data_IF_237491536758
#
_entry.id   IF_237491536758
#
_cell.length_a   1.000
_cell.length_b   1.000
_cell.length_c   1.000
_cell.angle_alpha   90.00
_cell.angle_beta   90.00
_cell.angle_gamma   90.00
#
_symmetry.space_group_name_H-M   'P 1'
#
loop_
_entity.id
_entity.type
_entity.pdbx_description
1 polymer ?
#
# COMPACT_ATOMS: atom_id res chain seq x y z
N UNK A 1 9.53 6.36 3.66
CA UNK A 1 8.95 6.66 2.64
C UNK A 1 8.18 7.90 3.11
N UNK A 2 7.23 7.32 3.73
CA UNK A 2 6.49 8.15 4.25
C UNK A 2 6.11 8.69 6.42
N UNK A 3 7.60 7.88 6.40
CA UNK A 3 7.81 8.20 8.30
C UNK A 3 6.90 8.01 8.90
N UNK A 4 6.88 7.95 10.25
CA UNK A 4 6.11 7.70 11.64
C UNK A 4 5.64 9.26 12.21
N UNK A 5 5.65 10.37 11.09
CA UNK A 5 4.81 11.58 12.19
C UNK A 5 5.75 12.15 13.26
N UNK A 6 7.06 11.85 13.22
CA UNK A 6 7.83 12.80 13.57
C UNK A 6 8.44 14.07 13.27
N UNK A 7 7.89 14.71 12.69
CA UNK A 7 8.34 15.83 11.98
C UNK A 7 9.08 16.03 10.63
N UNK A 8 9.53 14.67 10.58
CA UNK A 8 10.59 14.89 9.05
C UNK A 8 9.69 14.55 7.43
N UNK A 9 8.34 14.41 7.83
CA UNK A 9 7.10 15.05 6.61
C UNK A 9 5.78 15.69 7.54
N UNK A 10 5.22 17.05 6.25
CA UNK A 10 3.73 17.12 7.30
C UNK A 10 3.09 15.61 7.58
N UNK A 11 2.42 15.95 8.37
CA UNK A 11 1.29 14.96 8.76
C UNK A 11 0.59 14.39 7.65
N UNK A 12 -0.35 15.28 6.70
CA UNK A 12 -0.88 14.26 6.06
C UNK A 12 -0.42 13.40 4.99
N UNK A 13 0.89 13.93 4.62
CA UNK A 13 1.90 12.98 4.20
C UNK A 13 2.43 11.67 5.31
N UNK A 14 2.43 11.83 6.21
CA UNK A 14 2.78 10.90 6.81
C UNK A 14 1.90 9.35 6.70
N UNK A 15 2.78 8.20 7.33
CA UNK A 15 2.34 7.15 7.69
C UNK A 15 0.77 7.21 8.08
N UNK A 16 0.65 8.01 9.45
CA UNK A 16 -0.80 7.88 9.68
C UNK A 16 -1.28 8.93 9.40
N UNK A 17 -1.23 10.26 8.54
CA UNK A 17 -1.98 10.58 8.06
C UNK A 17 -2.42 9.89 6.72
N UNK A 18 -1.92 9.19 6.18
CA UNK A 18 -2.43 7.90 4.92
C UNK A 18 -3.67 7.45 5.55
N UNK A 19 -3.10 6.57 7.06
CA UNK A 19 -4.44 5.70 7.49
C UNK A 19 -5.17 6.62 8.14
N UNK A 20 -5.43 7.83 8.56
CA UNK A 20 -6.56 8.44 8.68
C UNK A 20 -7.38 9.12 7.42
N UNK A 21 -6.76 9.27 6.01
CA UNK A 21 -7.66 9.63 5.19
C UNK A 21 -8.23 8.53 4.32
N UNK A 22 -7.37 7.15 4.63
CA UNK A 22 -8.09 5.99 4.53
C UNK A 22 -8.95 5.42 4.85
N UNK A 23 -9.50 5.62 6.18
CA UNK A 23 -10.60 5.24 7.81
C UNK A 23 -11.52 6.36 7.39
N UNK A 24 -11.44 7.27 6.72
CA UNK A 24 -12.46 8.27 6.23
C UNK A 24 -13.42 7.80 5.32
N UNK A 25 -13.07 6.62 4.03
CA UNK A 25 -13.70 5.80 2.60
C UNK A 25 -13.95 4.11 3.76
N UNK A 26 -13.21 3.88 4.14
CA UNK A 26 -13.66 2.45 4.95
C UNK A 26 -13.04 2.18 5.90
N UNK A 27 -13.80 1.10 7.10
CA UNK A 27 -13.49 0.60 8.09
C UNK A 27 -12.78 -0.44 8.07
N UNK A 28 -12.16 -0.36 9.16
CA UNK A 28 -11.02 -1.60 9.46
C UNK A 28 -11.31 -3.07 9.35
N UNK A 29 -10.67 -4.13 9.11
CA UNK A 29 -11.59 -5.38 9.90
C UNK A 29 -11.67 -5.71 10.98
N UNK A 30 -11.04 -5.21 11.74
CA UNK A 30 -11.28 -4.88 13.57
C UNK A 30 -12.55 -4.14 14.37
N UNK A 31 -12.99 -2.88 12.96
CA UNK A 31 -14.02 -2.35 12.96
C UNK A 31 -15.46 -2.41 12.38
N UNK A 32 -15.07 -4.24 11.76
CA UNK A 32 -16.23 -5.06 10.98
C UNK A 32 -16.28 -4.49 9.77
N UNK A 33 -15.19 -4.01 8.76
CA UNK A 33 -14.56 -3.59 8.10
C UNK A 33 -14.34 -4.99 6.84
N UNK A 34 -14.67 -4.82 5.65
CA UNK A 34 -13.95 -5.34 4.77
C UNK A 34 -12.94 -5.12 4.74
N UNK A 35 -12.11 -6.32 4.71
CA UNK A 35 -10.05 -6.13 4.30
C UNK A 35 -9.69 -5.05 3.14
N UNK A 36 -10.75 -6.41 1.91
CA UNK A 36 -10.20 -5.32 0.57
C UNK A 36 -10.58 -4.04 1.01
N UNK A 37 -11.45 -3.85 1.27
CA UNK A 37 -12.42 -2.17 0.97
C UNK A 37 -11.44 -1.44 1.51
N UNK A 38 -10.61 -1.70 2.72
CA UNK A 38 -9.67 -1.01 3.48
C UNK A 38 -9.00 -1.07 2.84
N UNK A 39 -7.91 -2.19 2.34
CA UNK A 39 -6.68 -1.97 1.43
C UNK A 39 -6.84 -0.81 0.56
N UNK A 40 -8.24 -1.27 -0.33
CA UNK A 40 -8.26 -0.23 -1.71
C UNK A 40 -8.60 1.23 -1.46
N UNK A 41 -8.87 1.54 -0.09
CA UNK A 41 -8.82 2.96 0.25
C UNK A 41 -7.56 3.55 0.88
N UNK A 42 -6.76 2.50 1.32
CA UNK A 42 -5.61 2.54 2.07
C UNK A 42 -4.62 3.10 0.43
N UNK A 43 -4.96 2.06 -0.43
CA UNK A 43 -3.59 2.38 -1.35
C UNK A 43 -4.33 3.46 -2.10
N UNK A 44 -5.43 4.20 -2.51
CA UNK A 44 -5.71 5.24 -2.78
C UNK A 44 -5.09 6.05 -2.31
N UNK A 45 -5.03 6.59 -0.74
CA UNK A 45 -4.44 7.48 0.10
C UNK A 45 -3.09 7.80 -0.01
N UNK A 46 -2.54 6.52 -0.15
CA UNK A 46 -0.81 6.58 -0.60
C UNK A 46 -0.85 6.84 -1.73
N UNK A 47 -1.34 6.55 -2.65
CA UNK A 47 -0.96 6.99 -4.23
C UNK A 47 -1.50 9.13 -4.17
N UNK A 48 -1.86 9.28 -3.45
CA UNK A 48 -2.21 10.46 -3.63
C UNK A 48 -0.93 11.46 -3.08
N UNK A 49 -0.49 10.94 -2.18
CA UNK A 49 0.78 11.59 -0.52
C UNK A 49 1.92 10.78 -1.94
N UNK A 50 2.15 9.77 -2.53
CA UNK A 50 3.05 9.29 -3.47
C UNK A 50 3.38 10.29 -4.69
N UNK A 51 2.76 11.01 -5.42
CA UNK A 51 2.43 11.86 -6.04
C UNK A 51 2.80 12.96 -5.86
N UNK A 52 2.68 13.68 -4.45
CA UNK A 52 3.36 15.02 -3.89
C UNK A 52 4.96 15.17 -4.13
N UNK A 53 5.23 13.98 -4.38
CA UNK A 53 6.98 13.94 -4.50
C UNK A 53 7.16 13.58 -5.60
N UNK A 54 8.25 14.65 -6.04
CA UNK A 54 8.54 14.74 -7.44
C UNK A 54 9.51 13.08 -7.55
N UNK A 55 10.18 12.61 -6.48
CA UNK A 55 11.10 11.61 -6.31
C UNK A 55 9.67 10.31 -6.55
N UNK A 56 8.95 10.43 -6.57
CA UNK A 56 7.80 9.01 -5.99
C UNK A 56 6.69 8.98 -6.99
N UNK A 57 6.63 10.08 -8.04
CA UNK A 57 6.10 9.51 -9.62
C UNK A 57 5.29 7.97 -9.93
N UNK A 58 6.36 7.12 -9.79
CA UNK A 58 6.62 5.62 -9.55
C UNK A 58 5.58 5.43 -8.60
N UNK A 59 4.36 5.11 -9.09
CA UNK A 59 3.88 3.67 -8.23
C UNK A 59 3.75 2.38 -8.25
N UNK A 60 4.80 2.01 -9.03
CA UNK A 60 4.48 1.00 -9.58
C UNK A 60 4.58 -0.48 -8.41
N UNK A 61 5.47 0.33 -7.34
CA UNK A 61 5.01 -0.25 -5.50
C UNK A 61 4.02 -0.54 -5.09
N UNK A 62 2.83 0.52 -5.19
CA UNK A 62 1.74 0.42 -4.97
C UNK A 62 0.99 -0.83 -5.93
N UNK A 63 1.12 -0.70 -7.54
CA UNK A 63 0.78 -1.67 -8.28
C UNK A 63 0.98 -2.82 -7.90
N UNK A 64 2.28 -2.96 -7.82
CA UNK A 64 2.41 -4.45 -7.20
C UNK A 64 1.59 -5.04 -5.63
N UNK A 65 1.40 -4.17 -4.85
CA UNK A 65 0.16 -4.36 -3.75
C UNK A 65 -0.72 -4.83 -4.13
N UNK A 66 -1.70 -3.86 -4.94
CA UNK A 66 -2.68 -3.81 -5.43
C UNK A 66 -3.30 -5.11 -6.36
N UNK A 67 -1.99 -5.76 -7.00
CA UNK A 67 -2.32 -6.85 -7.52
C UNK A 67 -2.50 -8.50 -6.48
N UNK A 68 -1.34 -8.30 -5.59
CA UNK A 68 -1.80 -9.18 -4.46
C UNK A 68 -2.85 -9.61 -4.08
N UNK A 69 -3.61 -7.94 -3.67
CA UNK A 69 -4.80 -7.67 -3.00
C UNK A 69 -6.08 -8.26 -3.76
N UNK A 70 -5.82 -8.17 -5.59
CA UNK A 70 -6.68 -9.04 -6.50
C UNK A 70 -6.83 -10.35 -6.82
N UNK A 71 -5.51 -10.65 -6.21
CA UNK A 71 -5.07 -12.10 -6.32
C UNK A 71 -5.60 -13.36 -4.55
N UNK A 72 -6.12 -12.09 -3.99
CA UNK A 72 -6.69 -12.67 -2.73
C UNK A 72 -5.55 -12.76 -1.34
N UNK A 73 -4.34 -12.94 -1.96
CA UNK A 73 -3.37 -12.82 -1.15
C UNK A 73 -2.85 -12.47 0.10
N UNK A 74 -4.00 -12.79 1.22
CA UNK A 74 -4.03 -11.94 2.05
C UNK A 74 -2.85 -11.90 2.98
N UNK A 75 -2.43 -13.38 3.09
CA UNK A 75 -1.31 -14.30 3.81
C UNK A 75 0.21 -14.41 2.58
N UNK A 76 0.23 -13.53 1.80
CA UNK A 76 1.50 -13.17 0.97
C UNK A 76 1.93 -14.44 0.18
N UNK A 77 1.13 -15.99 0.28
CA UNK A 77 1.59 -16.68 0.19
C UNK A 77 2.42 -16.79 -1.03
N UNK A 78 3.41 -17.94 -1.26
CA UNK A 78 4.35 -17.67 -2.49
C UNK A 78 3.33 -18.83 -3.62
N UNK A 79 3.44 -18.65 -4.89
CA UNK A 79 4.23 -17.94 -5.53
C UNK A 79 4.07 -15.97 -5.38
N UNK A 80 4.76 -15.50 -5.33
CA UNK A 80 4.48 -14.05 -5.57
C UNK A 80 5.15 -13.68 -6.75
N UNK A 81 4.77 -13.05 -8.01
CA UNK A 81 4.95 -12.19 -8.94
C UNK A 81 4.47 -10.97 -9.40
N UNK A 82 5.40 -10.04 -9.19
CA UNK A 82 5.13 -8.87 -9.81
C UNK A 82 6.09 -8.08 -10.73
N UNK A 83 5.85 -6.36 -11.13
CA UNK A 83 6.57 -5.60 -11.82
C UNK A 83 6.71 -4.00 -10.98
N UNK A 84 7.97 -4.12 -11.00
CA UNK A 84 8.42 -2.40 -10.05
C UNK A 84 9.45 -2.04 -10.76
N UNK A 85 9.60 -0.86 -11.19
CA UNK A 85 10.26 0.04 -12.12
C UNK A 85 10.41 -0.30 -13.71
N UNK A 86 9.85 -1.45 -14.29
CA UNK A 86 9.77 -2.18 -15.28
C UNK A 86 10.05 -3.76 -15.30
N UNK A 87 10.80 -3.82 -14.06
CA UNK A 87 11.36 -5.42 -13.78
C UNK A 87 10.43 -6.02 -13.13
N UNK A 88 10.30 -7.37 -14.10
CA UNK A 88 9.82 -8.59 -13.05
C UNK A 88 10.38 -9.09 -12.25
N UNK A 89 9.81 -9.46 -11.02
CA UNK A 89 10.45 -10.00 -9.87
C UNK A 89 9.19 -11.27 -9.73
N UNK A 90 9.74 -12.31 -8.70
CA UNK A 90 9.06 -13.36 -8.73
C UNK A 90 9.69 -14.02 -7.42
N UNK A 91 8.99 -14.19 -6.49
CA UNK A 91 9.23 -15.20 -5.26
C UNK A 91 8.36 -16.38 -5.34
N UNK A 92 9.73 -17.85 -5.48
CA UNK A 92 8.98 -19.04 -5.92
C UNK A 92 8.67 -19.86 -4.83
N UNK A 93 8.96 -19.67 -3.58
CA UNK A 93 8.84 -20.69 -2.33
C UNK A 93 9.21 -19.25 -1.36
N UNK A 94 8.65 -19.52 -0.03
CA UNK A 94 8.89 -18.81 1.13
C UNK A 94 10.08 -19.38 1.40
N UNK A 95 10.97 -18.10 2.02
CA UNK A 95 12.26 -18.43 2.47
C UNK A 95 12.20 -19.21 3.55
N UNK A 96 13.27 -19.87 3.95
CA UNK A 96 14.04 -21.28 4.67
C UNK A 96 14.35 -20.09 5.93
#
# INVERSE_FOLDING_TARGET
MHGPDDGSVPHPESFYGIREAALKHAKTPAKGGNEAKYLEAFFKARVKVMRLEAAHEDISRVTAQRKFLKEKKYNLQTPLKWKMYGTPFVIKKEPK
#
